data_IF_329563814106
#
_entry.id   IF_329563814106
#
_cell.length_a   1.000
_cell.length_b   1.000
_cell.length_c   1.000
_cell.angle_alpha   90.00
_cell.angle_beta   90.00
_cell.angle_gamma   90.00
#
_symmetry.space_group_name_H-M   'P 1'
#
loop_
_entity.id
_entity.type
_entity.pdbx_description
1 polymer ?
#
# COMPACT_ATOMS: atom_id res chain seq x y z
N UNK A 1 14.03 64.60 -18.13
CA UNK A 1 13.42 64.85 -19.31
C UNK A 1 13.09 62.95 -19.45
N UNK A 2 11.82 62.50 -19.00
CA UNK A 2 11.20 62.59 -18.58
C UNK A 2 10.28 61.11 -18.39
N UNK A 3 10.70 60.94 -16.85
CA UNK A 3 9.30 59.32 -16.56
C UNK A 3 7.85 59.71 -16.77
N UNK A 4 7.00 58.76 -17.32
CA UNK A 4 5.91 58.69 -17.42
C UNK A 4 5.42 57.22 -16.81
N UNK A 5 5.10 57.99 -15.92
CA UNK A 5 3.93 56.93 -15.07
C UNK A 5 2.95 56.43 -15.75
N UNK A 6 2.09 55.77 -15.30
CA UNK A 6 0.79 55.86 -15.78
C UNK A 6 0.36 55.04 -14.12
N UNK A 7 -1.18 55.63 -13.88
CA UNK A 7 -1.85 55.39 -12.75
C UNK A 7 -2.87 54.94 -12.94
N UNK A 8 -3.76 54.00 -12.75
CA UNK A 8 -4.84 53.66 -11.57
C UNK A 8 -6.38 54.05 -12.81
N UNK A 9 -7.47 53.08 -12.76
CA UNK A 9 -8.18 52.78 -11.52
C UNK A 9 -8.59 51.20 -11.02
N UNK A 10 -8.05 51.12 -9.65
CA UNK A 10 -8.87 50.17 -8.61
C UNK A 10 -10.99 50.43 -8.78
N UNK A 11 -11.68 49.17 -8.90
CA UNK A 11 -12.79 49.32 -8.86
C UNK A 11 -13.25 48.27 -7.60
N UNK A 12 -13.15 48.31 -6.21
CA UNK A 12 -14.04 47.80 -5.17
C UNK A 12 -15.44 47.71 -5.56
N UNK A 13 -16.09 47.11 -5.74
CA UNK A 13 -17.81 47.00 -5.38
C UNK A 13 -17.87 45.99 -4.34
N UNK A 14 -18.54 46.22 -2.89
CA UNK A 14 -18.87 45.44 -2.21
C UNK A 14 -20.51 45.15 -2.57
N UNK A 15 -20.38 43.48 -2.03
CA UNK A 15 -21.52 43.16 -1.89
C UNK A 15 -21.64 42.14 -0.52
N UNK A 16 -23.34 43.32 -0.06
CA UNK A 16 -23.34 43.03 1.75
C UNK A 16 -24.34 41.49 1.35
N UNK A 17 -24.73 40.50 2.03
CA UNK A 17 -25.67 40.49 2.49
C UNK A 17 -26.43 40.44 4.31
N UNK A 18 -27.67 40.89 4.15
CA UNK A 18 -28.05 41.11 5.31
C UNK A 18 -28.08 40.16 6.36
N UNK A 19 -28.18 40.92 7.80
CA UNK A 19 -28.26 40.15 8.74
C UNK A 19 -30.10 40.03 9.08
N UNK A 20 -30.36 38.97 9.01
CA UNK A 20 -31.71 38.73 10.07
C UNK A 20 -31.72 37.47 11.12
N UNK A 21 -32.01 38.17 12.21
CA UNK A 21 -32.39 37.61 13.18
C UNK A 21 -32.36 35.99 14.21
N UNK A 22 -31.17 35.78 15.08
CA UNK A 22 -31.63 35.02 15.91
C UNK A 22 -32.97 35.24 16.78
N UNK A 23 -33.58 33.81 17.05
CA UNK A 23 -34.48 33.27 17.89
C UNK A 23 -34.21 32.13 18.33
N UNK A 24 -33.73 31.73 19.31
CA UNK A 24 -33.78 30.45 19.88
C UNK A 24 -33.20 31.04 21.76
N UNK A 25 -34.71 30.21 22.43
CA UNK A 25 -34.40 30.57 23.44
C UNK A 25 -35.57 29.29 24.09
N UNK A 26 -35.34 28.60 24.40
CA UNK A 26 -36.70 27.53 25.21
C UNK A 26 -35.78 26.02 25.20
N UNK A 27 -35.02 25.52 25.69
CA UNK A 27 -34.56 24.31 26.52
C UNK A 27 -35.95 24.01 27.53
N UNK A 28 -36.67 22.67 27.01
CA UNK A 28 -37.73 22.14 27.93
C UNK A 28 -36.71 20.62 28.03
N UNK A 29 -36.61 20.05 29.31
CA UNK A 29 -36.55 18.69 29.80
C UNK A 29 -37.72 17.94 29.93
N UNK A 30 -37.59 17.23 29.64
CA UNK A 30 -38.59 15.27 29.51
C UNK A 30 -37.18 14.55 29.33
N UNK A 31 -37.52 13.56 31.02
CA UNK A 31 -36.93 12.90 31.23
C UNK A 31 -37.68 11.59 30.99
N UNK A 32 -37.46 10.06 30.51
CA UNK A 32 -37.87 8.59 30.63
C UNK A 32 -37.15 7.69 30.11
N UNK A 33 -36.01 7.08 30.95
CA UNK A 33 -36.23 5.77 31.38
C UNK A 33 -36.75 4.51 30.70
N UNK A 34 -35.60 3.94 30.34
CA UNK A 34 -35.91 2.06 30.93
C UNK A 34 -36.88 1.05 29.47
N UNK A 35 -35.61 -0.01 29.00
CA UNK A 35 -35.63 -0.92 29.10
C UNK A 35 -34.75 -1.89 28.11
N UNK A 36 -33.88 -2.43 28.56
CA UNK A 36 -33.32 -3.68 28.17
C UNK A 36 -34.51 -4.93 27.24
N UNK A 37 -33.68 -5.33 26.36
CA UNK A 37 -34.11 -6.90 26.31
C UNK A 37 -33.85 -7.45 24.89
N UNK A 38 -32.49 -8.40 25.26
CA UNK A 38 -32.30 -9.24 24.41
C UNK A 38 -33.63 -10.36 24.20
N UNK A 39 -33.41 -11.38 23.19
CA UNK A 39 -33.15 -12.92 22.88
C UNK A 39 -32.20 -13.42 22.83
N UNK A 40 -31.64 -13.95 23.26
CA UNK A 40 -32.08 -15.89 23.37
C UNK A 40 -32.01 -16.54 22.34
N UNK A 41 -31.00 -17.22 22.95
CA UNK A 41 -30.89 -18.83 21.96
C UNK A 41 -31.73 -19.85 22.66
N UNK A 42 -31.92 -20.57 21.36
CA UNK A 42 -32.67 -21.29 20.91
C UNK A 42 -32.29 -22.69 20.37
N UNK A 43 -31.91 -23.63 21.74
CA UNK A 43 -31.57 -25.08 21.22
C UNK A 43 -32.56 -26.14 21.01
N UNK A 44 -32.62 -26.64 19.60
CA UNK A 44 -33.26 -28.22 19.84
C UNK A 44 -32.58 -29.13 18.62
N UNK A 45 -32.53 -29.82 18.08
CA UNK A 45 -32.49 -31.61 18.67
C UNK A 45 -32.05 -32.59 18.28
N UNK A 46 -31.66 -33.30 18.78
CA UNK A 46 -30.93 -34.87 18.40
C UNK A 46 -31.58 -35.39 17.10
N UNK A 47 -30.98 -36.16 16.57
CA UNK A 47 -31.42 -37.51 15.63
C UNK A 47 -29.94 -38.45 15.43
N UNK A 48 -30.14 -39.28 16.48
CA UNK A 48 -29.64 -40.40 15.69
C UNK A 48 -30.07 -41.48 14.61
N UNK A 49 -28.87 -41.86 13.69
CA UNK A 49 -29.07 -42.95 13.24
C UNK A 49 -28.06 -44.16 12.77
N UNK A 50 -28.30 -45.20 14.00
CA UNK A 50 -27.39 -46.41 13.98
C UNK A 50 -28.08 -47.33 13.03
N UNK A 51 -26.89 -47.61 11.90
CA UNK A 51 -27.49 -49.84 11.33
C UNK A 51 -26.12 -50.26 11.18
N UNK A 52 -25.99 -50.99 11.64
CA UNK A 52 -24.88 -51.98 11.32
C UNK A 52 -25.42 -53.11 10.29
N UNK A 53 -24.19 -54.24 9.70
CA UNK A 53 -24.34 -55.46 9.58
C UNK A 53 -24.11 -55.51 7.97
N UNK A 54 -22.95 -56.36 6.84
CA UNK A 54 -22.18 -56.96 7.23
C UNK A 54 -21.62 -58.10 6.80
N UNK A 55 -20.53 -58.12 6.89
CA UNK A 55 -19.50 -59.64 6.79
C UNK A 55 -19.30 -60.07 5.21
N UNK A 56 -18.10 -60.61 5.04
CA UNK A 56 -17.24 -61.94 5.36
C UNK A 56 -15.97 -61.80 4.40
N UNK A 57 -14.59 -61.75 4.79
CA UNK A 57 -14.00 -63.08 5.19
C UNK A 57 -13.41 -63.90 4.52
N UNK A 58 -11.99 -63.77 5.28
CA UNK A 58 -11.18 -64.88 5.04
C UNK A 58 -9.53 -63.98 4.76
N UNK A 59 -8.29 -64.33 5.43
CA UNK A 59 -7.98 -65.28 6.44
C UNK A 59 -6.80 -66.03 5.85
N UNK A 60 -5.79 -65.77 6.75
CA UNK A 60 -4.61 -66.90 7.13
C UNK A 60 -4.14 -66.72 8.04
N UNK A 61 -3.39 -67.26 8.55
CA UNK A 61 -2.88 -66.89 9.81
C UNK A 61 -0.89 -67.41 9.57
N UNK A 62 -0.36 -66.83 10.61
CA UNK A 62 1.37 -67.79 10.96
C UNK A 62 1.87 -67.22 12.18
N UNK A 63 1.83 -67.55 12.48
CA UNK A 63 2.84 -68.28 14.31
C UNK A 63 3.77 -67.19 14.16
N UNK A 64 4.30 -66.98 15.44
CA UNK A 64 5.20 -65.84 15.88
C UNK A 64 6.85 -66.10 16.31
N UNK A 65 7.91 -65.49 15.31
CA UNK A 65 9.35 -65.87 15.61
C UNK A 65 9.81 -65.01 16.96
N UNK A 66 10.32 -65.42 18.19
CA UNK A 66 11.00 -64.69 18.97
C UNK A 66 12.59 -64.76 18.35
N UNK A 67 13.39 -63.41 18.43
CA UNK A 67 14.31 -63.09 18.10
C UNK A 67 15.09 -62.34 19.91
N UNK A 68 15.70 -62.79 20.16
CA UNK A 68 16.19 -61.76 21.49
C UNK A 68 18.19 -60.67 20.22
N UNK A 69 18.20 -59.98 21.08
CA UNK A 69 19.50 -59.53 21.24
C UNK A 69 20.16 -58.77 20.07
N UNK A 70 20.09 -57.58 19.89
CA UNK A 70 21.24 -56.83 20.22
C UNK A 70 21.14 -55.28 20.03
N UNK A 71 21.35 -54.73 21.53
CA UNK A 71 21.46 -53.16 21.48
C UNK A 71 22.83 -52.62 20.90
N UNK A 72 22.54 -51.94 19.43
CA UNK A 72 23.65 -51.31 18.89
C UNK A 72 22.94 -49.72 19.28
N UNK A 73 23.85 -49.47 20.41
CA UNK A 73 23.34 -47.51 20.19
C UNK A 73 24.27 -47.02 18.84
N UNK A 74 23.43 -47.02 17.66
CA UNK A 74 23.60 -45.37 16.77
C UNK A 74 23.42 -44.34 17.37
N UNK A 75 24.93 -43.71 17.43
CA UNK A 75 24.52 -42.80 17.30
C UNK A 75 24.19 -41.92 16.10
N UNK A 76 23.08 -41.71 16.43
CA UNK A 76 22.54 -40.97 15.13
C UNK A 76 23.18 -39.39 15.56
N UNK A 77 24.04 -38.79 14.71
CA UNK A 77 24.59 -37.76 14.62
C UNK A 77 23.62 -37.17 14.19
N UNK A 78 22.26 -36.50 14.76
CA UNK A 78 21.41 -35.25 13.88
C UNK A 78 22.57 -34.39 13.34
N UNK A 79 22.37 -34.69 11.81
CA UNK A 79 22.97 -34.06 10.97
C UNK A 79 21.90 -32.90 11.12
N UNK A 80 22.70 -31.55 11.69
CA UNK A 80 21.95 -30.13 11.80
C UNK A 80 21.21 -30.30 10.53
N UNK A 81 19.95 -29.96 10.27
CA UNK A 81 19.37 -29.53 9.22
C UNK A 81 19.65 -28.08 9.19
N UNK A 82 20.31 -27.68 8.20
CA UNK A 82 20.92 -26.23 8.05
C UNK A 82 19.78 -25.58 7.79
N UNK A 83 19.28 -24.33 8.96
CA UNK A 83 18.48 -23.58 9.30
C UNK A 83 17.98 -22.96 8.04
N UNK A 84 17.44 -23.49 7.20
CA UNK A 84 16.94 -22.60 6.02
C UNK A 84 16.28 -21.48 6.87
N UNK A 85 17.11 -20.19 6.54
CA UNK A 85 16.54 -18.71 6.96
C UNK A 85 15.25 -18.69 6.21
N UNK A 86 14.19 -18.14 7.13
CA UNK A 86 12.88 -18.25 6.63
C UNK A 86 12.65 -16.55 6.31
N UNK A 87 12.79 -16.57 4.83
CA UNK A 87 12.35 -14.94 4.42
C UNK A 87 11.00 -14.47 5.07
N UNK A 88 11.00 -13.16 5.38
CA UNK A 88 9.41 -12.59 5.73
C UNK A 88 9.41 -11.22 5.04
N UNK A 89 8.63 -10.90 3.66
CA UNK A 89 8.62 -10.24 3.09
C UNK A 89 7.46 -9.06 3.72
N UNK A 90 7.37 -7.80 3.30
CA UNK A 90 6.36 -5.99 3.47
C UNK A 90 6.67 -5.69 2.17
N UNK A 91 5.02 -5.94 1.81
CA UNK A 91 5.51 -5.55 0.48
C UNK A 91 4.49 -4.11 0.47
N UNK A 92 4.60 -3.31 -0.05
CA UNK A 92 4.05 -1.96 -0.46
C UNK A 92 3.30 -2.02 -2.48
N UNK A 93 2.18 -1.90 -1.92
CA UNK A 93 1.26 -2.09 -2.95
C UNK A 93 1.47 -1.04 -4.37
N UNK A 94 1.10 0.27 -4.05
CA UNK A 94 1.16 1.27 -5.64
C UNK A 94 2.36 1.84 -5.39
N UNK A 95 3.57 1.26 -6.85
CA UNK A 95 4.67 1.85 -7.28
C UNK A 95 5.56 0.88 -6.85
N UNK A 96 5.27 -0.34 -6.28
CA UNK A 96 5.62 -1.63 -5.97
C UNK A 96 5.21 -3.00 -6.77
N UNK A 97 4.20 -3.52 -6.03
CA UNK A 97 3.28 -4.40 -6.79
C UNK A 97 2.86 -3.92 -8.08
N UNK A 98 1.80 -2.59 -8.19
CA UNK A 98 0.67 -2.16 -8.59
C UNK A 98 1.40 -0.78 -9.52
N UNK A 99 1.44 -0.90 -11.05
CA UNK A 99 1.25 0.30 -11.33
C UNK A 99 -0.33 1.11 -11.07
N UNK A 100 -0.36 2.05 -9.99
CA UNK A 100 -1.86 2.48 -9.91
C UNK A 100 -2.00 3.67 -10.38
N UNK A 101 -1.04 4.71 -11.18
CA UNK A 101 -0.91 6.10 -11.22
C UNK A 101 -2.34 6.23 -12.38
N UNK A 102 -2.49 6.00 -13.42
CA UNK A 102 -3.29 5.91 -14.39
C UNK A 102 -4.96 5.72 -13.18
N UNK A 103 -5.38 5.09 -12.18
CA UNK A 103 -6.16 4.94 -11.96
C UNK A 103 -6.44 5.86 -11.14
N UNK A 104 -5.32 6.48 -10.18
CA UNK A 104 -5.37 7.86 -9.34
C UNK A 104 -5.79 9.04 -10.18
N UNK A 105 -5.12 9.56 -11.11
CA UNK A 105 -4.62 10.49 -11.97
C UNK A 105 -6.23 10.89 -12.80
N UNK A 106 -6.60 9.66 -13.44
CA UNK A 106 -8.03 9.20 -13.87
C UNK A 106 -9.07 10.19 -12.58
N UNK A 107 -9.21 9.52 -11.71
CA UNK A 107 -9.76 9.51 -10.48
C UNK A 107 -10.08 11.24 -10.14
N UNK A 108 -9.11 11.64 -9.97
CA UNK A 108 -8.14 13.26 -10.01
C UNK A 108 -8.82 14.06 -10.46
N UNK A 109 -8.45 13.67 -12.32
CA UNK A 109 -8.97 14.85 -13.29
C UNK A 109 -10.27 14.94 -13.36
N UNK A 110 -11.02 13.75 -13.38
CA UNK A 110 -12.16 13.55 -13.42
C UNK A 110 -13.25 14.47 -12.46
N UNK A 111 -12.62 14.58 -10.65
CA UNK A 111 -12.97 14.58 -9.33
C UNK A 111 -12.75 16.30 -9.44
N UNK A 112 -11.52 16.89 -9.99
CA UNK A 112 -11.65 18.47 -10.31
C UNK A 112 -12.15 19.00 -11.26
N UNK A 113 -12.96 18.36 -12.57
CA UNK A 113 -13.25 18.30 -13.46
C UNK A 113 -14.67 19.16 -13.34
N UNK A 114 -15.39 17.75 -12.22
CA UNK A 114 -16.67 18.06 -11.46
C UNK A 114 -16.64 19.53 -10.49
N UNK A 115 -15.42 19.39 -9.76
CA UNK A 115 -15.71 20.41 -8.68
C UNK A 115 -15.20 21.90 -9.24
N UNK A 116 -14.37 22.25 -10.40
CA UNK A 116 -13.32 23.27 -11.02
C UNK A 116 -14.10 23.40 -12.62
N UNK A 117 -15.62 23.48 -13.18
CA UNK A 117 -15.98 23.14 -14.35
C UNK A 117 -15.73 23.96 -15.44
N UNK A 118 -15.41 25.34 -14.98
CA UNK A 118 -15.12 26.36 -15.82
C UNK A 118 -13.90 27.00 -15.64
N UNK A 119 -12.94 26.39 -14.67
CA UNK A 119 -11.23 26.91 -15.08
C UNK A 119 -11.16 25.51 -15.91
N UNK A 120 -11.86 24.02 -15.88
CA UNK A 120 -11.14 22.87 -16.87
C UNK A 120 -11.54 23.13 -17.97
N UNK A 121 -12.98 24.29 -18.74
CA UNK A 121 -13.31 24.31 -19.65
C UNK A 121 -12.39 25.95 -20.64
N UNK A 122 -12.25 27.22 -19.54
CA UNK A 122 -11.72 27.87 -19.82
C UNK A 122 -9.90 26.90 -20.35
N UNK A 123 -9.17 26.56 -19.57
CA UNK A 123 -8.14 26.01 -20.18
C UNK A 123 -7.75 25.03 -20.93
N UNK A 124 -8.91 24.77 -21.90
CA UNK A 124 -9.08 23.39 -22.49
C UNK A 124 -8.94 22.33 -22.15
N UNK A 125 -8.89 21.90 -21.00
CA UNK A 125 -8.73 20.43 -20.45
C UNK A 125 -8.44 19.64 -21.14
N UNK A 126 -9.54 19.20 -22.00
CA UNK A 126 -9.43 18.21 -23.26
C UNK A 126 -8.13 18.32 -24.18
N UNK A 127 -7.49 19.68 -24.64
CA UNK A 127 -6.36 19.61 -25.21
C UNK A 127 -4.88 19.21 -24.44
N UNK A 128 -5.10 19.94 -23.67
CA UNK A 128 -3.49 19.63 -22.56
C UNK A 128 -4.10 18.50 -21.46
N UNK A 129 -5.35 17.53 -21.66
CA UNK A 129 -4.93 16.38 -21.15
C UNK A 129 -3.52 15.57 -20.58
N UNK A 130 -3.51 15.00 -22.27
CA UNK A 130 -1.84 14.05 -21.87
C UNK A 130 -0.61 14.94 -21.19
N UNK A 131 -0.52 16.28 -21.51
CA UNK A 131 0.51 16.63 -20.39
C UNK A 131 0.16 17.15 -19.30
N UNK A 132 -0.90 17.04 -18.74
CA UNK A 132 -1.36 16.92 -17.44
C UNK A 132 -1.36 15.80 -16.90
N UNK A 133 -1.89 14.39 -17.42
CA UNK A 133 -1.71 12.97 -17.01
C UNK A 133 0.15 12.93 -16.51
N UNK A 134 1.17 13.09 -17.67
CA UNK A 134 1.94 13.53 -17.52
C UNK A 134 2.95 14.14 -16.06
N UNK A 135 2.56 15.07 -16.44
CA UNK A 135 2.32 16.13 -14.86
C UNK A 135 2.61 15.30 -13.44
N UNK A 136 1.31 14.70 -13.83
CA UNK A 136 0.72 13.89 -12.14
C UNK A 136 1.39 12.86 -12.14
N UNK A 137 1.93 12.29 -13.22
CA UNK A 137 2.84 10.64 -13.21
C UNK A 137 4.17 11.11 -12.60
N UNK A 138 4.79 12.67 -13.31
CA UNK A 138 6.13 13.13 -12.39
C UNK A 138 5.82 13.73 -11.06
N UNK A 139 4.95 14.29 -10.64
CA UNK A 139 4.45 14.57 -9.50
C UNK A 139 3.84 13.66 -8.30
N UNK A 140 4.00 12.03 -8.75
CA UNK A 140 3.78 11.07 -7.74
C UNK A 140 4.23 10.56 -6.19
N UNK A 141 5.91 10.88 -6.41
CA UNK A 141 7.02 11.06 -5.22
C UNK A 141 6.06 11.89 -4.38
N UNK A 142 5.36 12.77 -4.20
CA UNK A 142 5.30 13.87 -3.22
C UNK A 142 3.33 13.06 -2.93
N UNK A 143 3.19 13.00 -3.64
CA UNK A 143 1.51 12.21 -3.27
C UNK A 143 1.48 11.48 -2.41
N UNK A 144 0.91 11.88 -1.18
CA UNK A 144 0.21 11.39 -0.03
C UNK A 144 -0.88 11.32 0.27
N UNK A 145 -1.90 12.16 0.43
CA UNK A 145 -3.30 12.04 -0.04
C UNK A 145 -4.25 11.90 -0.88
N UNK A 146 -5.34 11.18 -1.20
CA UNK A 146 -6.13 11.20 -2.42
C UNK A 146 -6.03 12.18 -2.78
N UNK A 147 -6.85 13.46 -2.34
CA UNK A 147 -7.68 14.72 -2.86
C UNK A 147 -5.96 15.58 -3.18
N UNK A 148 -5.07 15.52 -2.95
CA UNK A 148 -3.80 16.28 -3.41
C UNK A 148 -3.88 16.06 -4.76
N UNK A 149 -3.91 14.97 -4.92
CA UNK A 149 -4.32 14.50 -6.94
C UNK A 149 -4.83 15.72 -7.91
N UNK A 150 -6.23 16.04 -6.77
CA UNK A 150 -6.90 16.93 -7.68
C UNK A 150 -6.19 18.48 -7.47
N UNK A 151 -5.25 18.85 -6.59
CA UNK A 151 -4.26 20.38 -6.26
C UNK A 151 -3.40 19.77 -7.31
N UNK A 152 -2.75 19.10 -7.73
CA UNK A 152 -1.79 18.76 -8.32
C UNK A 152 -2.56 19.14 -9.93
N UNK A 153 -3.37 17.91 -10.30
CA UNK A 153 -4.19 18.26 -11.46
C UNK A 153 -4.41 19.67 -11.99
N UNK A 154 -5.15 20.66 -10.93
CA UNK A 154 -5.55 21.69 -11.60
C UNK A 154 -4.21 22.30 -11.15
N UNK A 155 -3.12 22.60 -10.50
CA UNK A 155 -1.98 23.44 -10.73
C UNK A 155 -1.66 22.83 -11.92
N UNK A 156 -0.79 22.16 -12.51
CA UNK A 156 -0.60 21.33 -13.78
C UNK A 156 -1.60 21.44 -15.47
N UNK A 157 -2.98 21.83 -14.79
CA UNK A 157 -3.62 22.37 -16.00
C UNK A 157 -3.63 24.15 -15.73
N UNK A 158 -3.08 24.58 -14.33
CA UNK A 158 -2.88 25.91 -14.37
C UNK A 158 -1.93 26.58 -15.77
N UNK A 159 -0.40 25.57 -15.36
CA UNK A 159 0.73 25.78 -15.89
C UNK A 159 1.18 24.18 -15.92
N UNK A 160 1.67 23.87 -16.42
CA UNK A 160 2.73 22.21 -16.48
C UNK A 160 4.19 22.78 -15.98
N UNK A 161 4.70 23.84 -15.95
CA UNK A 161 5.94 24.33 -15.03
C UNK A 161 5.48 24.00 -13.65
N UNK A 162 4.32 23.73 -13.29
CA UNK A 162 4.45 24.04 -11.76
C UNK A 162 4.72 22.33 -11.10
N UNK A 163 4.61 21.49 -12.28
CA UNK A 163 5.81 19.88 -12.09
C UNK A 163 6.68 20.19 -10.62
N UNK A 164 7.80 21.01 -11.34
CA UNK A 164 8.97 21.26 -10.33
C UNK A 164 8.89 21.39 -8.90
N UNK A 165 7.91 23.08 -8.96
CA UNK A 165 7.13 23.40 -7.59
C UNK A 165 7.05 22.42 -6.58
N UNK A 166 5.66 21.73 -7.67
CA UNK A 166 5.22 20.32 -6.29
C UNK A 166 6.92 19.66 -6.09
N UNK A 167 7.58 19.27 -6.99
CA UNK A 167 8.02 18.15 -7.14
C UNK A 167 9.35 18.88 -5.37
N UNK A 168 9.50 20.24 -5.68
CA UNK A 168 10.56 21.20 -4.98
C UNK A 168 9.59 21.25 -3.56
N UNK A 169 8.73 21.04 -3.00
CA UNK A 169 7.91 21.95 -1.67
C UNK A 169 6.81 21.64 -1.81
N UNK A 170 6.19 20.58 -1.85
CA UNK A 170 4.36 20.10 -2.19
C UNK A 170 4.20 20.83 -0.88
N UNK A 171 4.27 20.10 0.63
CA UNK A 171 3.86 20.64 1.62
C UNK A 171 3.44 22.18 1.91
N UNK A 172 4.26 23.18 1.18
CA UNK A 172 3.89 24.22 1.96
C UNK A 172 3.19 25.04 0.42
N UNK A 173 2.91 24.44 -0.44
CA UNK A 173 2.93 24.69 -2.10
C UNK A 173 1.51 24.28 -1.92
N UNK A 174 1.01 23.41 -1.26
CA UNK A 174 -0.55 23.08 -1.19
C UNK A 174 -0.91 23.28 0.03
N UNK A 175 -0.80 23.97 1.20
CA UNK A 175 -1.45 24.81 1.99
C UNK A 175 -1.87 26.33 1.09
N UNK A 176 -0.98 26.96 0.91
CA UNK A 176 -0.79 28.03 0.23
C UNK A 176 -1.85 27.56 -0.55
N UNK A 177 -1.94 26.92 -1.44
CA UNK A 177 -2.84 26.76 -2.82
C UNK A 177 -3.98 26.32 -2.57
N UNK A 178 -4.22 25.98 -1.32
CA UNK A 178 -5.80 25.63 -0.78
C UNK A 178 -6.72 26.74 -0.35
N UNK A 179 -5.14 27.51 0.40
CA UNK A 179 -5.85 28.76 0.82
C UNK A 179 -5.97 30.00 -0.25
N UNK A 180 -5.31 30.36 -1.04
CA UNK A 180 -5.39 30.60 -2.38
C UNK A 180 -6.74 30.81 -2.85
N UNK A 181 -7.47 29.14 -3.19
CA UNK A 181 -8.47 28.62 -3.99
C UNK A 181 -9.75 28.52 -2.57
N UNK A 182 -9.79 28.90 -1.15
CA UNK A 182 -10.57 28.81 -0.54
C UNK A 182 -11.42 27.31 -0.64
N UNK A 183 -10.32 26.33 -0.86
CA UNK A 183 -10.84 24.93 -0.67
C UNK A 183 -10.39 23.99 1.08
N UNK A 184 -11.56 23.56 1.63
CA UNK A 184 -11.13 22.31 2.74
C UNK A 184 -10.59 20.99 2.28
N UNK A 185 -9.56 21.16 2.85
CA UNK A 185 -9.12 19.13 2.66
C UNK A 185 -10.04 18.48 2.90
N UNK A 186 -11.40 18.31 4.56
CA UNK A 186 -12.25 17.42 4.38
C UNK A 186 -12.86 17.24 3.30
N UNK A 187 -13.38 18.38 2.41
CA UNK A 187 -14.85 18.47 1.39
C UNK A 187 -13.66 17.90 0.33
N UNK A 188 -12.59 18.48 -0.16
CA UNK A 188 -11.71 17.52 -1.59
C UNK A 188 -11.47 16.37 -1.31
N UNK A 189 -11.19 15.57 0.20
CA UNK A 189 -11.40 13.92 -0.13
C UNK A 189 -12.69 13.33 0.20
N UNK A 190 -13.52 14.42 1.06
CA UNK A 190 -14.86 13.70 0.36
C UNK A 190 -15.42 13.16 -0.97
N UNK A 191 -15.21 14.35 -1.91
CA UNK A 191 -15.53 14.52 -3.39
C UNK A 191 -14.49 13.59 -3.88
N UNK A 192 -13.17 13.76 -3.30
CA UNK A 192 -12.54 12.59 -4.35
C UNK A 192 -12.53 10.90 -3.83
N UNK A 193 -13.02 10.75 -2.77
CA UNK A 193 -13.38 9.01 -2.29
C UNK A 193 -14.43 8.92 -2.72
N UNK A 194 -15.93 9.93 -2.81
CA UNK A 194 -16.96 9.63 -3.60
C UNK A 194 -17.02 9.14 -4.97
N UNK A 195 -15.80 9.50 -6.04
CA UNK A 195 -15.41 9.98 -7.17
C UNK A 195 -15.30 8.56 -7.43
N UNK A 196 -14.04 7.89 -6.95
CA UNK A 196 -13.51 6.96 -6.60
C UNK A 196 -14.53 6.01 -6.78
N UNK A 197 -15.58 5.52 -5.62
CA UNK A 197 -16.26 4.79 -5.18
C UNK A 197 -16.96 4.30 -6.66
N UNK A 198 -17.74 6.05 -7.07
CA UNK A 198 -18.43 5.49 -8.39
C UNK A 198 -17.88 5.16 -9.45
N UNK A 199 -16.52 5.64 -9.51
CA UNK A 199 -16.04 4.87 -11.15
C UNK A 199 -15.77 3.51 -10.86
N UNK A 200 -15.37 2.87 -9.69
CA UNK A 200 -15.23 1.36 -9.19
C UNK A 200 -16.54 0.93 -9.53
N UNK A 201 -18.03 1.33 -8.76
CA UNK A 201 -19.09 0.40 -9.09
C UNK A 201 -19.52 0.93 -10.34
N UNK A 202 -18.74 1.89 -11.14
CA UNK A 202 -19.66 2.24 -12.52
C UNK A 202 -18.97 0.99 -13.69
N UNK A 203 -17.57 1.30 -13.16
CA UNK A 203 -17.02 0.29 -14.40
C UNK A 203 -15.77 -0.39 -13.51
N UNK A 204 -15.70 -1.50 -13.07
CA UNK A 204 -15.11 -2.03 -11.96
C UNK A 204 -13.98 -2.49 -12.99
N UNK A 205 -14.16 -2.55 -14.20
CA UNK A 205 -13.23 -3.56 -15.26
C UNK A 205 -12.30 -2.30 -15.78
N UNK A 206 -12.95 -1.59 -16.18
CA UNK A 206 -11.32 -0.02 -16.09
C UNK A 206 -10.90 0.47 -14.97
N UNK A 207 -11.70 0.40 -13.73
CA UNK A 207 -10.63 0.85 -12.51
C UNK A 207 -9.89 -0.82 -12.39
N UNK A 208 -10.33 -1.82 -12.75
CA UNK A 208 -8.81 -2.82 -12.32
C UNK A 208 -8.31 -2.26 -13.68
N UNK A 209 -8.25 -2.11 -14.81
CA UNK A 209 -7.17 -2.29 -16.00
C UNK A 209 -6.43 -0.73 -15.86
N UNK A 210 -7.04 0.16 -14.81
CA UNK A 210 -5.92 1.02 -14.61
C UNK A 210 -4.84 1.39 -13.29
N UNK A 211 -5.23 -0.10 -12.68
CA UNK A 211 -4.12 -0.72 -11.62
C UNK A 211 -3.12 -1.78 -12.45
N UNK A 212 -2.12 -1.52 -12.79
CA UNK A 212 -1.35 -2.28 -13.83
C UNK A 212 -0.45 -3.06 -13.17
N UNK A 213 -0.76 -4.23 -13.04
CA UNK A 213 1.01 -5.32 -12.34
C UNK A 213 1.95 -5.14 -13.28
N UNK A 214 3.17 -4.84 -12.37
CA UNK A 214 4.33 -5.00 -13.29
C UNK A 214 4.78 -6.15 -13.61
N UNK A 215 5.33 -6.23 -14.70
CA UNK A 215 5.73 -7.21 -15.60
C UNK A 215 6.76 -8.06 -14.84
N UNK A 216 5.99 -9.27 -14.72
CA UNK A 216 6.28 -10.30 -13.89
C UNK A 216 6.14 -10.17 -12.58
N UNK A 217 5.99 -9.95 -11.60
CA UNK A 217 5.20 -9.64 -10.39
C UNK A 217 4.21 -10.63 -10.27
N UNK A 218 3.43 -10.91 -10.98
CA UNK A 218 1.96 -12.29 -10.91
C UNK A 218 3.08 -12.96 -10.54
N UNK A 219 3.64 -14.02 -11.54
CA UNK A 219 4.10 -14.96 -11.71
C UNK A 219 5.48 -15.14 -10.31
N UNK A 220 5.82 -14.10 -9.76
CA UNK A 220 7.02 -14.11 -9.01
C UNK A 220 6.13 -14.50 -7.41
N UNK A 221 5.03 -13.91 -7.51
CA UNK A 221 4.28 -13.69 -6.07
C UNK A 221 3.81 -14.94 -6.24
N UNK A 222 3.24 -15.63 -6.98
CA UNK A 222 2.97 -17.32 -7.37
C UNK A 222 3.70 -18.27 -7.17
N UNK A 223 5.00 -17.85 -6.93
CA UNK A 223 6.57 -18.70 -7.03
C UNK A 223 7.10 -18.30 -5.63
N UNK A 224 6.81 -17.67 -4.84
CA UNK A 224 6.86 -17.21 -4.13
C UNK A 224 6.85 -18.10 -2.75
N UNK A 225 7.40 -18.64 -1.93
CA UNK A 225 7.20 -19.66 -0.75
C UNK A 225 7.45 -19.00 0.55
N UNK A 226 7.49 -17.82 0.55
CA UNK A 226 8.08 -17.17 1.59
C UNK A 226 6.81 -16.21 2.25
N UNK A 227 6.39 -15.76 3.30
CA UNK A 227 5.50 -15.29 3.97
C UNK A 227 5.27 -13.80 3.50
N UNK A 228 4.25 -13.38 2.87
CA UNK A 228 4.10 -12.10 2.43
C UNK A 228 3.26 -11.38 2.80
N UNK A 229 3.51 -9.95 3.32
CA UNK A 229 2.57 -8.79 4.14
C UNK A 229 2.27 -7.89 2.92
N UNK A 230 0.72 -7.41 3.08
CA UNK A 230 0.84 -6.32 2.04
C UNK A 230 0.27 -4.87 3.21
N UNK A 231 1.54 -3.80 2.64
CA UNK A 231 0.73 -2.58 3.63
C UNK A 231 0.81 -1.54 2.51
N UNK A 232 -0.31 -0.58 2.60
CA UNK A 232 -1.20 0.65 1.74
C UNK A 232 -1.20 1.64 2.28
N UNK A 233 -1.15 2.84 1.95
CA UNK A 233 -1.99 3.96 2.19
C UNK A 233 -3.25 4.05 1.97
N UNK A 234 -3.54 3.15 0.52
CA UNK A 234 -4.87 2.75 0.00
C UNK A 234 -5.91 2.71 1.05
N UNK A 235 -7.06 2.53 1.00
CA UNK A 235 -8.58 2.23 1.83
C UNK A 235 -8.39 0.63 1.44
N UNK A 236 -8.96 -0.39 2.42
CA UNK A 236 -8.30 -1.64 2.29
C UNK A 236 -9.21 -2.45 1.64
N UNK A 237 -10.43 -1.93 1.07
CA UNK A 237 -11.24 -3.05 0.40
C UNK A 237 -10.83 -2.31 -0.95
N UNK A 238 -9.96 -1.65 -1.71
CA UNK A 238 -9.40 -1.27 -2.80
C UNK A 238 -8.24 -2.06 -3.35
N UNK A 239 -7.64 -2.25 -1.89
CA UNK A 239 -6.25 -2.79 -1.74
C UNK A 239 -6.74 -4.72 -2.16
N UNK A 240 -7.92 -5.09 -1.42
CA UNK A 240 -7.75 -6.23 -1.59
C UNK A 240 -8.49 -6.62 -3.01
N UNK A 241 -9.46 -5.50 -3.68
CA UNK A 241 -9.61 -6.03 -4.78
C UNK A 241 -8.85 -6.05 -6.18
N UNK A 242 -7.80 -5.16 -5.98
CA UNK A 242 -6.80 -5.28 -6.50
C UNK A 242 -5.57 -6.30 -6.46
N UNK A 243 -4.86 -6.94 -5.03
CA UNK A 243 -4.69 -8.00 -5.06
C UNK A 243 -5.38 -9.44 -5.48
N UNK A 244 -6.71 -9.09 -4.98
CA UNK A 244 -7.45 -10.55 -5.62
C UNK A 244 -7.77 -10.99 -7.49
N UNK A 245 -8.00 -9.47 -7.95
CA UNK A 245 -8.58 -9.39 -9.31
C UNK A 245 -7.00 -9.73 -10.42
N UNK A 246 -5.77 -8.57 -9.77
CA UNK A 246 -5.43 -8.28 -10.52
C UNK A 246 -3.76 -9.24 -10.41
N UNK A 247 -3.58 -9.62 -9.03
CA UNK A 247 -2.54 -10.21 -8.50
C UNK A 247 -3.29 -11.49 -8.03
N UNK A 248 -4.21 -12.15 -8.56
CA UNK A 248 -4.79 -13.65 -8.06
C UNK A 248 -4.36 -13.94 -6.66
N UNK A 249 -4.30 -12.99 -5.26
CA UNK A 249 -4.16 -13.22 -4.30
C UNK A 249 -5.17 -12.82 -3.51
N UNK A 250 -5.90 -14.21 -2.84
CA UNK A 250 -7.30 -13.70 -1.56
C UNK A 250 -6.64 -13.34 -0.69
N UNK A 251 -6.65 -11.95 -0.60
CA UNK A 251 -6.67 -11.75 0.68
C UNK A 251 -7.64 -10.75 0.80
N UNK A 252 -8.28 -10.71 2.02
CA UNK A 252 -9.75 -10.04 2.03
C UNK A 252 -9.15 -8.64 2.97
N UNK A 253 -10.12 -7.64 3.48
CA UNK A 253 -9.39 -6.56 4.21
C UNK A 253 -9.21 -6.59 5.06
N UNK A 254 -9.98 -7.89 5.97
CA UNK A 254 -9.74 -8.08 7.46
C UNK A 254 -8.45 -9.22 8.32
N UNK A 255 -8.06 -9.67 6.59
CA UNK A 255 -6.72 -10.41 6.85
C UNK A 255 -5.71 -9.77 7.84
N UNK A 256 -5.09 -10.68 8.37
CA UNK A 256 -4.09 -10.40 9.41
C UNK A 256 -2.79 -10.29 8.63
N UNK A 257 -2.52 -10.39 7.55
CA UNK A 257 -1.68 -10.24 6.33
C UNK A 257 -1.57 -8.84 5.52
N UNK A 258 -3.08 -8.30 5.73
CA UNK A 258 -3.55 -6.79 4.97
C UNK A 258 -2.91 -5.36 6.11
N UNK A 259 -2.38 -4.77 5.46
CA UNK A 259 -2.25 -3.05 6.84
C UNK A 259 -2.53 -2.13 5.54
N UNK A 260 -3.79 -1.46 5.54
CA UNK A 260 -4.41 -0.95 4.73
C UNK A 260 -4.40 0.78 5.17
N UNK A 261 -4.96 1.90 4.85
CA UNK A 261 -5.44 3.08 4.86
C UNK A 261 -4.08 3.67 5.59
N UNK A 262 -2.54 2.94 5.83
CA UNK A 262 -1.70 3.71 6.52
C UNK A 262 -1.15 5.33 6.38
N UNK A 263 -2.14 6.12 6.98
CA UNK A 263 -1.21 7.64 6.38
C UNK A 263 -1.51 7.88 8.29
N UNK A 264 -0.61 9.01 8.22
CA UNK A 264 0.67 9.20 7.54
C UNK A 264 1.96 8.29 7.14
N UNK A 265 2.56 7.50 5.78
CA UNK A 265 2.78 6.70 5.42
C UNK A 265 4.09 6.28 6.47
N UNK A 266 5.06 7.25 7.01
CA UNK A 266 6.15 7.08 7.57
C UNK A 266 5.85 6.24 8.74
N UNK A 267 4.50 7.38 9.49
CA UNK A 267 4.57 6.51 10.57
C UNK A 267 3.44 5.44 10.85
N UNK A 268 2.49 5.12 9.91
CA UNK A 268 2.02 3.71 10.34
C UNK A 268 2.38 2.76 8.87
N UNK A 269 3.15 2.91 8.85
CA UNK A 269 4.24 1.21 8.14
C UNK A 269 4.90 1.14 8.82
N UNK A 270 5.54 2.23 9.64
CA UNK A 270 6.85 1.98 11.18
C UNK A 270 5.84 0.85 12.01
N UNK A 271 5.00 1.57 12.04
CA UNK A 271 3.76 0.82 13.41
C UNK A 271 3.41 -0.46 12.80
N UNK A 272 3.24 -0.88 11.67
CA UNK A 272 2.64 -1.71 11.08
C UNK A 272 3.86 -3.07 11.08
N UNK A 273 5.36 -2.44 10.69
CA UNK A 273 6.50 -3.54 10.55
C UNK A 273 6.46 -3.33 12.00
N UNK A 274 6.51 -3.04 13.24
CA UNK A 274 6.62 -2.72 14.20
C UNK A 274 5.44 -4.49 14.44
N UNK A 275 4.55 -4.37 14.16
CA UNK A 275 3.81 -5.40 14.58
C UNK A 275 3.80 -6.17 14.03
N UNK A 276 4.15 -6.70 12.41
CA UNK A 276 4.57 -8.04 11.86
C UNK A 276 5.81 -8.37 12.45
N UNK A 277 6.74 -7.52 13.03
CA UNK A 277 8.18 -8.33 13.41
C UNK A 277 8.02 -8.80 14.95
N UNK A 278 6.66 -8.38 16.31
CA UNK A 278 6.62 -9.34 16.87
C UNK A 278 5.54 -10.44 16.61
N UNK A 279 5.41 -10.92 15.42
CA UNK A 279 4.78 -12.27 15.10
C UNK A 279 5.46 -13.65 15.06
N UNK A 280 4.86 -14.50 15.63
CA UNK A 280 5.87 -15.96 15.30
C UNK A 280 6.76 -16.15 14.33
N UNK A 281 5.96 -16.23 13.06
CA UNK A 281 6.97 -16.06 11.67
C UNK A 281 7.86 -15.36 11.49
N UNK A 282 8.08 -14.32 12.29
CA UNK A 282 9.52 -12.78 12.11
C UNK A 282 10.46 -13.15 13.34
N UNK A 283 9.57 -13.60 14.43
CA UNK A 283 10.42 -14.12 14.83
C UNK A 283 11.34 -15.29 15.64
N UNK A 284 10.67 -15.99 14.40
CA UNK A 284 11.44 -17.71 14.46
C UNK A 284 13.05 -17.49 13.68
N UNK A 285 14.03 -18.48 14.54
CA UNK A 285 15.40 -18.78 14.48
C UNK A 285 15.98 -18.63 12.73
N UNK A 286 17.00 -17.12 12.81
CA UNK A 286 16.80 -17.20 11.22
C UNK A 286 16.10 -16.69 10.12
N UNK A 287 14.99 -15.82 10.64
CA UNK A 287 14.22 -15.23 9.84
C UNK A 287 14.76 -13.79 9.14
N UNK A 288 14.46 -13.50 8.06
CA UNK A 288 14.85 -11.83 7.40
C UNK A 288 13.66 -11.35 7.11
N UNK A 289 13.78 -10.77 7.60
CA UNK A 289 12.73 -9.54 7.45
C UNK A 289 12.87 -8.53 6.23
N UNK A 290 11.92 -8.27 5.41
CA UNK A 290 12.44 -7.45 4.03
C UNK A 290 11.14 -6.64 3.79
N UNK A 291 11.22 -5.17 4.12
CA UNK A 291 10.22 -4.34 3.28
C UNK A 291 10.45 -3.67 2.21
N UNK A 292 9.59 -3.41 1.27
CA UNK A 292 9.76 -3.05 -0.23
C UNK A 292 9.26 -1.78 -0.06
N UNK A 293 8.75 -0.69 -0.99
CA UNK A 293 8.63 0.55 -1.13
C UNK A 293 8.74 1.72 -2.00
N UNK A 294 8.00 2.02 -2.82
CA UNK A 294 8.59 2.80 -3.72
C UNK A 294 9.08 4.24 -3.15
N UNK A 295 8.18 4.69 -1.69
CA UNK A 295 8.35 6.09 -1.76
C UNK A 295 9.93 6.10 -0.58
N UNK A 296 10.75 7.44 -1.20
CA UNK A 296 11.97 7.33 -0.23
C UNK A 296 11.67 7.99 1.39
N UNK A 297 10.69 8.66 1.11
CA UNK A 297 10.72 9.49 2.85
C UNK A 297 10.12 8.34 3.74
N UNK A 298 9.30 7.10 3.30
CA UNK A 298 9.15 6.36 4.01
C UNK A 298 10.07 5.06 4.28
N UNK A 299 10.69 4.70 3.08
CA UNK A 299 12.41 4.23 3.51
C UNK A 299 13.14 5.14 4.21
N UNK A 300 13.39 6.39 4.31
CA UNK A 300 14.34 7.01 4.81
C UNK A 300 14.01 7.11 6.56
N UNK A 301 12.66 7.05 6.74
CA UNK A 301 11.68 7.12 8.10
C UNK A 301 12.13 5.51 8.52
N UNK A 302 11.69 4.69 8.17
CA UNK A 302 12.18 3.40 8.83
C UNK A 302 13.70 3.02 8.51
N UNK A 303 14.68 3.57 7.86
CA UNK A 303 15.45 3.05 7.95
C UNK A 303 16.34 3.95 9.27
N UNK A 304 15.78 5.33 9.62
CA UNK A 304 16.30 6.05 10.69
C UNK A 304 16.02 5.17 12.41
N UNK A 305 15.08 4.31 11.93
CA UNK A 305 14.39 4.01 13.14
C UNK A 305 14.91 2.72 14.06
N UNK A 306 15.75 3.29 14.98
CA UNK A 306 16.49 1.76 15.99
C UNK A 306 15.79 1.06 16.18
N UNK A 307 14.28 0.73 16.62
CA UNK A 307 13.26 0.06 16.73
C UNK A 307 13.28 -1.10 15.56
N UNK A 308 13.50 -0.47 14.04
CA UNK A 308 13.13 -1.21 12.90
C UNK A 308 14.54 -1.83 12.70
N UNK A 309 15.72 -1.87 13.22
CA UNK A 309 17.14 -2.18 12.61
C UNK A 309 17.16 -3.90 12.44
N UNK A 310 16.02 -4.78 13.19
CA UNK A 310 16.04 -5.83 12.18
C UNK A 310 15.76 -5.74 10.85
N UNK A 311 14.91 -5.03 10.13
CA UNK A 311 14.71 -4.98 8.85
C UNK A 311 15.89 -4.30 7.92
N UNK A 312 15.90 -4.78 6.80
CA UNK A 312 16.56 -5.11 5.57
C UNK A 312 15.19 -4.47 4.70
N UNK A 313 15.89 -2.97 4.01
CA UNK A 313 14.90 -1.80 3.33
C UNK A 313 15.14 -1.78 1.99
N UNK A 314 14.27 -1.78 1.24
CA UNK A 314 14.57 -1.71 -0.45
C UNK A 314 13.84 -1.02 -0.86
N UNK A 315 14.46 0.08 -1.55
CA UNK A 315 13.57 1.07 -2.67
C UNK A 315 13.26 0.26 -3.85
N UNK A 316 12.14 0.30 -4.21
CA UNK A 316 11.71 0.12 -5.15
C UNK A 316 11.96 1.28 -6.57
N UNK A 317 13.00 1.02 -7.44
CA UNK A 317 13.69 1.69 -8.26
C UNK A 317 13.08 2.07 -9.81
N UNK A 318 11.78 1.16 -10.07
CA UNK A 318 11.00 1.47 -11.09
C UNK A 318 9.36 2.35 -10.45
N UNK A 319 9.38 2.31 -8.92
CA UNK A 319 8.44 2.85 -9.10
C UNK A 319 8.22 4.44 -9.37
N UNK A 320 7.95 5.25 -8.32
CA UNK A 320 7.19 6.62 -8.81
C UNK A 320 8.59 7.57 -8.33
N UNK A 321 9.36 7.02 -7.35
CA UNK A 321 10.71 7.94 -7.00
C UNK A 321 11.89 8.89 -7.95
N UNK A 322 12.00 9.54 -7.86
CA UNK A 322 13.09 10.59 -8.66
C UNK A 322 14.75 10.22 -8.80
N UNK A 323 15.05 10.40 -9.95
CA UNK A 323 16.57 10.41 -9.69
C UNK A 323 17.46 10.42 -8.68
N UNK A 324 17.03 11.45 -8.04
CA UNK A 324 18.30 12.38 -7.15
C UNK A 324 17.65 11.85 -5.52
N UNK A 325 16.58 10.87 -5.88
CA UNK A 325 16.08 10.24 -4.47
C UNK A 325 16.81 8.67 -4.31
N UNK A 326 16.74 8.49 -5.75
CA UNK A 326 17.08 7.24 -5.98
C UNK A 326 19.17 7.29 -5.58
N UNK A 327 19.17 7.91 -5.67
CA UNK A 327 21.10 8.74 -6.01
C UNK A 327 21.09 9.20 -4.03
N UNK A 328 20.12 9.79 -3.49
CA UNK A 328 20.08 9.76 -1.88
C UNK A 328 20.15 8.72 -1.21
N UNK A 329 19.45 7.99 -1.97
CA UNK A 329 19.26 6.08 -0.80
C UNK A 329 20.55 5.73 -0.86
N UNK A 330 20.80 5.42 -2.19
CA UNK A 330 22.24 4.51 -2.34
C UNK A 330 23.37 5.46 -1.76
N UNK A 331 23.51 6.41 -1.46
CA UNK A 331 24.37 7.27 -0.84
C UNK A 331 24.29 6.97 0.87
N UNK A 332 22.86 6.96 1.26
CA UNK A 332 22.64 6.72 2.41
C UNK A 332 22.81 5.26 2.94
N UNK A 333 22.88 3.99 2.20
CA UNK A 333 23.32 2.97 2.50
C UNK A 333 21.63 2.16 2.04
N UNK A 334 21.06 2.69 1.69
CA UNK A 334 19.54 1.82 1.07
C UNK A 334 19.60 1.37 0.09
N UNK A 335 19.63 0.09 -0.36
CA UNK A 335 19.53 -0.94 -1.52
C UNK A 335 18.66 -0.36 -2.95
N UNK A 336 18.67 0.09 -3.40
CA UNK A 336 17.31 0.20 -4.47
C UNK A 336 17.40 -0.88 -5.47
N UNK A 337 16.32 -1.43 -5.59
CA UNK A 337 15.73 -2.43 -6.21
C UNK A 337 15.73 -2.10 -8.16
N UNK A 338 16.75 -3.10 -8.90
CA UNK A 338 15.54 -3.12 -10.14
C UNK A 338 14.23 -3.97 -10.27
N UNK A 339 13.40 -3.75 -10.96
CA UNK A 339 12.06 -4.95 -11.40
C UNK A 339 12.50 -6.49 -10.76
N UNK A 340 13.50 -6.49 -12.41
CA UNK A 340 14.31 -7.67 -12.73
C UNK A 340 14.86 -8.87 -11.45
N UNK A 341 15.59 -7.83 -10.22
CA UNK A 341 16.31 -8.33 -9.02
C UNK A 341 15.03 -8.42 -8.04
N UNK A 342 13.80 -7.45 -8.20
CA UNK A 342 12.72 -7.46 -7.37
C UNK A 342 12.19 -8.85 -7.57
N UNK A 343 11.68 -9.39 -8.77
CA UNK A 343 11.26 -10.57 -9.63
C UNK A 343 12.06 -12.20 -8.95
N UNK A 344 13.54 -11.53 -9.09
CA UNK A 344 14.16 -13.34 -8.91
C UNK A 344 14.33 -12.64 -7.25
N UNK A 345 14.20 -12.09 -6.29
CA UNK A 345 13.97 -11.93 -5.01
C UNK A 345 12.94 -12.65 -4.39
N UNK A 346 11.75 -12.40 -4.59
CA UNK A 346 10.13 -13.31 -4.65
C UNK A 346 10.79 -14.68 -4.96
N UNK A 347 11.21 -15.18 -5.96
CA UNK A 347 11.02 -16.33 -6.91
C UNK A 347 12.21 -17.17 -5.80
N UNK A 348 13.48 -16.56 -5.38
CA UNK A 348 14.02 -17.44 -4.98
C UNK A 348 15.04 -17.40 -3.79
N UNK A 349 14.48 -16.07 -3.38
CA UNK A 349 14.55 -15.83 -1.45
C UNK A 349 16.25 -15.03 -1.73
N UNK A 350 17.48 -14.88 -3.07
CA UNK A 350 18.25 -14.48 -2.87
C UNK A 350 18.31 -13.26 -4.63
N UNK A 351 19.04 -12.21 -3.85
CA UNK A 351 19.10 -11.11 -5.46
C UNK A 351 20.33 -11.54 -5.79
N UNK A 352 20.12 -12.10 -7.32
CA UNK A 352 21.70 -12.13 -8.12
C UNK A 352 22.34 -11.33 -7.89
N UNK A 353 23.45 -10.88 -8.26
CA UNK A 353 24.29 -10.02 -8.63
C UNK A 353 25.37 -9.23 -7.57
N UNK A 354 25.17 -8.99 -6.56
CA UNK A 354 26.04 -8.51 -5.63
C UNK A 354 27.34 -9.96 -4.87
N UNK A 355 28.40 -9.44 -4.94
CA UNK A 355 29.17 -10.63 -3.95
C UNK A 355 28.72 -10.00 -2.56
N UNK A 356 28.34 -11.61 -1.80
CA UNK A 356 27.86 -11.77 -0.96
C UNK A 356 28.68 -11.47 0.21
N UNK A 357 29.97 -11.15 0.23
CA UNK A 357 31.15 -10.49 0.92
C UNK A 357 31.69 -11.93 1.94
N UNK A 358 31.22 -13.08 1.31
CA UNK A 358 31.64 -14.71 1.22
C UNK A 358 33.11 -14.43 -0.05
N UNK A 359 33.99 -13.99 0.78
CA UNK A 359 35.86 -14.62 0.22
C UNK A 359 35.57 -16.58 0.11
N UNK A 360 35.74 -16.96 -1.22
CA UNK A 360 35.72 -18.28 -1.02
C UNK A 360 36.57 -18.37 0.00
N UNK A 361 36.01 -19.16 0.89
CA UNK A 361 37.19 -20.44 1.96
C UNK A 361 38.46 -20.69 1.26
N UNK A 362 39.56 -20.59 1.28
CA UNK A 362 40.48 -20.87 0.41
C UNK A 362 40.63 -22.58 -0.11
N UNK A 363 39.99 -23.51 0.59
CA UNK A 363 39.57 -24.72 0.08
C UNK A 363 38.64 -25.01 -1.47
N UNK A 364 38.00 -24.07 -2.02
CA UNK A 364 37.36 -24.03 -2.89
C UNK A 364 37.91 -23.75 -4.22
N UNK A 365 39.19 -23.25 -4.35
CA UNK A 365 40.00 -23.38 -5.32
C UNK A 365 41.23 -24.57 -6.07
N UNK A 366 40.40 -25.41 -4.77
CA UNK A 366 41.19 -27.14 -5.38
C UNK A 366 40.85 -28.48 -5.25
N UNK A 367 39.52 -27.83 -6.13
CA UNK A 367 39.31 -29.23 -6.38
C UNK A 367 38.57 -29.36 -8.55
#
# INVERSE_FOLDING_TARGET
MYLRSVFVPSAAAAIRPDSKANNFLGNETVSSSISSRQPQFLRSNQHSFQRELGIHSAGKQALPCKLKSLARRSHNRLTSAASSSLDVFVLDIDGVLIDSEPEISSSALKASADLWPGVFEELRFSERKPAVEEGLRKCRPRLIKGFEAMVMARLLLEDDANADAILANWKSLLAETLERWGCDPEELTALFEARRNSDMEADGKAWLAANRPYKGVVSALRACQSPSYFVSSKAGHRVSHVLKHNLGLDVPEDSPRMFAGLLPPEREKARALREIASRPVAQSPGARLHFVDDRFETIKAIKSDPSLSGWSVYLAGWGYNTDAERAEAEASGIRVLSLESFVEFLTWGVIMGVDDGCEPEPDEITR
#
